data_IF_966336537434
#
_entry.id   IF_966336537434
#
_cell.length_a   1.000
_cell.length_b   1.000
_cell.length_c   1.000
_cell.angle_alpha   90.00
_cell.angle_beta   90.00
_cell.angle_gamma   90.00
#
_symmetry.space_group_name_H-M   'P 1'
#
loop_
_entity.id
_entity.type
_entity.pdbx_description
1 polymer ?
#
# COMPACT_ATOMS: atom_id res chain seq x y z
N UNK A 1 10.37 -6.12 15.62
CA UNK A 1 9.23 -6.06 14.42
C UNK A 1 10.21 -5.96 13.30
N UNK A 2 9.83 -6.57 12.25
CA UNK A 2 10.93 -6.86 11.10
C UNK A 2 9.79 -6.46 9.56
N UNK A 3 10.07 -6.61 8.12
CA UNK A 3 9.53 -6.17 7.22
C UNK A 3 9.85 -7.61 6.25
N UNK A 4 9.38 -8.07 5.45
CA UNK A 4 9.31 -9.12 5.24
C UNK A 4 9.17 -9.79 4.00
N UNK A 5 8.93 -10.75 2.96
CA UNK A 5 7.99 -10.95 2.09
C UNK A 5 7.14 -11.76 2.57
N UNK A 6 5.75 -11.61 1.81
CA UNK A 6 4.46 -11.97 1.98
C UNK A 6 4.92 -13.77 2.08
N UNK A 7 4.48 -14.41 2.83
CA UNK A 7 4.50 -15.66 2.63
C UNK A 7 2.63 -16.25 2.63
N UNK A 8 2.28 -17.60 1.81
CA UNK A 8 0.97 -18.06 1.85
C UNK A 8 0.44 -18.00 3.19
N UNK A 9 0.77 -18.31 4.26
CA UNK A 9 0.58 -18.26 5.41
C UNK A 9 -0.03 -16.83 6.29
N UNK A 10 0.11 -15.67 5.27
CA UNK A 10 -0.12 -14.31 5.87
C UNK A 10 -1.31 -13.88 5.41
N UNK A 11 -2.01 -14.28 4.46
CA UNK A 11 -3.06 -13.98 3.49
C UNK A 11 -4.53 -13.75 4.32
N UNK A 12 -4.85 -14.82 5.45
CA UNK A 12 -5.61 -14.78 6.29
C UNK A 12 -5.64 -13.13 7.17
N UNK A 13 -4.42 -13.35 8.05
CA UNK A 13 -4.33 -11.93 8.67
C UNK A 13 -4.48 -11.10 8.33
N UNK A 14 -3.70 -10.80 7.08
CA UNK A 14 -3.23 -9.55 5.81
C UNK A 14 -4.85 -8.92 5.26
N UNK A 15 -5.89 -10.05 4.84
CA UNK A 15 -7.24 -9.41 4.32
C UNK A 15 -7.49 -8.96 6.09
N UNK A 16 -7.72 -9.90 7.01
CA UNK A 16 -8.51 -9.10 7.96
C UNK A 16 -8.07 -7.75 8.26
N UNK A 17 -6.81 -7.28 8.42
CA UNK A 17 -6.28 -5.67 8.30
C UNK A 17 -6.73 -4.65 7.13
N UNK A 18 -6.70 -5.72 5.89
CA UNK A 18 -7.53 -4.97 4.60
C UNK A 18 -8.66 -4.54 5.01
N UNK A 19 -9.64 -5.13 5.29
CA UNK A 19 -10.47 -5.27 5.69
C UNK A 19 -11.32 -4.32 6.22
N UNK A 20 -10.36 -3.65 7.29
CA UNK A 20 -10.72 -2.36 8.55
C UNK A 20 -10.99 -0.99 7.65
N UNK A 21 -10.00 -1.24 6.45
CA UNK A 21 -10.15 0.36 5.45
C UNK A 21 -10.82 -0.02 4.08
N UNK A 22 -11.14 -1.26 3.53
CA UNK A 22 -11.45 -0.99 2.15
C UNK A 22 -12.96 -0.93 1.99
N UNK A 23 -14.10 -1.09 2.66
CA UNK A 23 -15.88 -0.74 3.19
C UNK A 23 -15.76 -1.94 1.56
N UNK A 24 -15.25 -2.90 1.88
CA UNK A 24 -15.68 -4.07 0.45
C UNK A 24 -15.36 -3.97 -0.51
N UNK A 25 -14.06 -3.26 -0.71
CA UNK A 25 -13.53 -2.96 -2.08
C UNK A 25 -12.78 -4.12 -2.30
N UNK A 26 -12.24 -4.51 -1.97
CA UNK A 26 -11.30 -6.14 -1.82
C UNK A 26 -12.08 -7.12 -0.99
N UNK A 27 -12.74 -8.33 -2.02
CA UNK A 27 -12.49 -9.44 -1.36
C UNK A 27 -11.81 -10.16 -1.76
N UNK A 28 -11.95 -11.34 -0.80
CA UNK A 28 -10.70 -12.51 0.17
C UNK A 28 -9.97 -13.09 -1.64
N UNK A 29 -11.24 -13.37 -2.30
CA UNK A 29 -10.82 -14.24 -3.36
C UNK A 29 -10.09 -13.21 -4.74
N UNK A 30 -10.23 -11.84 -4.68
CA UNK A 30 -9.61 -10.98 -5.41
C UNK A 30 -8.38 -10.32 -4.97
N UNK A 31 -7.66 -10.84 -3.75
CA UNK A 31 -6.90 -10.14 -2.99
C UNK A 31 -5.84 -11.76 -3.17
N UNK A 32 -6.11 -13.23 -3.33
CA UNK A 32 -5.44 -14.28 -3.40
C UNK A 32 -5.44 -14.32 -4.99
N UNK A 33 -6.38 -13.65 -5.60
CA UNK A 33 -5.58 -13.95 -7.61
C UNK A 33 -4.97 -12.64 -7.32
N UNK A 34 -5.16 -11.77 -6.80
CA UNK A 34 -3.88 -10.57 -6.91
C UNK A 34 -1.71 -11.60 -6.46
N UNK A 35 -2.28 -11.58 -5.37
CA UNK A 35 -1.30 -12.03 -4.83
C UNK A 35 -0.54 -13.36 -5.57
N UNK A 36 -1.37 -14.28 -6.54
CA UNK A 36 -0.85 -14.84 -7.22
C UNK A 36 0.30 -14.40 -8.71
N UNK A 37 -0.14 -12.93 -9.14
CA UNK A 37 0.48 -12.60 -10.18
C UNK A 37 2.02 -12.23 -9.77
N UNK A 38 2.38 -12.76 -11.02
CA UNK A 38 3.65 -12.41 -11.03
C UNK A 38 4.75 -11.01 -10.77
N UNK A 39 3.57 -9.79 -11.34
CA UNK A 39 4.38 -8.60 -10.96
C UNK A 39 3.33 -7.89 -9.81
N UNK A 40 2.84 -8.34 -8.83
CA UNK A 40 2.35 -8.28 -7.90
C UNK A 40 3.52 -8.48 -6.46
N UNK A 41 3.41 -7.52 -5.93
CA UNK A 41 4.94 -7.49 -4.47
C UNK A 41 4.11 -7.24 -3.66
N UNK A 42 4.05 -8.38 -2.27
CA UNK A 42 3.92 -7.52 -0.76
C UNK A 42 4.83 -7.79 -0.31
N UNK A 43 4.97 -6.77 0.87
CA UNK A 43 5.70 -6.94 1.53
C UNK A 43 4.82 -6.89 3.48
N UNK A 44 5.22 -8.07 4.36
CA UNK A 44 4.11 -7.48 5.83
C UNK A 44 5.60 -7.30 6.44
N UNK A 45 5.10 -6.21 7.71
CA UNK A 45 5.54 -5.81 8.97
C UNK A 45 4.83 -7.52 9.83
N UNK A 46 5.83 -7.77 10.46
CA UNK A 46 5.47 -9.06 11.72
C UNK A 46 5.96 -8.83 13.12
N UNK A 47 5.69 -9.05 13.64
CA UNK A 47 5.96 -9.33 15.22
C UNK A 47 5.97 -11.25 15.56
N UNK A 48 6.88 -11.30 15.71
CA UNK A 48 7.40 -12.79 15.34
C UNK A 48 6.02 -13.40 14.42
N UNK A 49 4.97 -14.02 14.61
CA UNK A 49 4.39 -14.74 13.27
C UNK A 49 2.88 -13.64 13.33
N UNK A 50 2.96 -12.21 14.37
CA UNK A 50 1.78 -11.62 13.85
C UNK A 50 2.22 -10.82 12.91
N UNK A 51 0.94 -10.58 11.88
CA UNK A 51 0.88 -9.94 10.91
C UNK A 51 0.51 -8.03 11.37
N UNK A 52 1.14 -6.90 11.42
CA UNK A 52 1.07 -5.83 11.76
C UNK A 52 0.79 -4.69 10.86
N UNK A 53 0.91 -4.72 9.33
CA UNK A 53 0.25 -4.08 8.43
C UNK A 53 1.19 -5.01 6.89
N UNK A 54 0.50 -4.23 5.85
CA UNK A 54 1.43 -4.62 4.89
C UNK A 54 1.21 -4.03 3.75
N UNK A 55 1.91 -3.77 2.40
CA UNK A 55 1.80 -2.98 1.37
C UNK A 55 1.94 -4.02 0.27
N UNK A 56 0.92 -3.58 -0.72
CA UNK A 56 0.71 -4.41 -2.06
C UNK A 56 1.42 -3.48 -3.11
N UNK A 57 2.04 -4.32 -3.85
CA UNK A 57 2.43 -3.22 -4.95
C UNK A 57 2.22 -3.99 -6.40
N UNK A 58 1.90 -3.21 -7.34
CA UNK A 58 1.86 -3.87 -9.02
C UNK A 58 2.98 -2.96 -9.70
N UNK A 59 4.01 -4.08 -10.44
CA UNK A 59 5.10 -3.35 -10.82
C UNK A 59 4.28 -3.59 -12.69
N UNK A 60 5.60 -2.63 -12.96
CA UNK A 60 5.73 -2.70 -14.70
C UNK A 60 6.73 -2.65 -14.63
N UNK A 61 7.88 -2.88 -15.78
CA UNK A 61 9.19 -2.95 -16.32
C UNK A 61 9.71 -1.57 -15.95
N UNK A 62 9.10 0.07 -15.72
CA UNK A 62 10.11 1.21 -15.40
C UNK A 62 9.22 1.84 -13.87
N UNK A 63 8.25 1.43 -13.84
CA UNK A 63 7.30 1.53 -12.79
C UNK A 63 6.24 1.30 -11.94
N UNK A 64 5.55 1.61 -10.72
CA UNK A 64 4.97 0.64 -9.95
C UNK A 64 4.13 1.47 -9.47
N UNK A 65 2.49 0.55 -8.82
CA UNK A 65 1.23 1.33 -8.21
C UNK A 65 1.94 0.88 -6.74
N UNK A 66 1.49 1.63 -5.70
CA UNK A 66 1.06 1.14 -4.67
C UNK A 66 -0.34 0.72 -4.71
N UNK A 67 -0.90 -0.35 -4.24
CA UNK A 67 -2.26 -0.54 -4.39
C UNK A 67 -2.59 -0.60 -3.38
N UNK A 68 -1.83 -1.00 -2.11
CA UNK A 68 -2.20 -0.96 -1.15
C UNK A 68 -1.17 -0.89 0.45
N UNK A 69 -1.34 0.06 1.30
CA UNK A 69 -0.81 -0.11 2.53
C UNK A 69 -1.66 0.64 3.75
N UNK A 70 -1.68 -0.37 4.60
CA UNK A 70 -2.64 -0.74 5.57
C UNK A 70 -1.91 -0.94 6.93
N UNK A 71 -2.09 -0.24 8.10
CA UNK A 71 -1.48 -0.77 9.38
C UNK A 71 -2.50 -1.17 10.42
N UNK A 72 -2.83 -2.50 11.04
CA UNK A 72 -3.49 -2.81 12.53
C UNK A 72 -4.28 -1.20 12.86
N UNK A 73 -5.17 -1.31 12.68
CA UNK A 73 -5.63 0.34 13.11
C UNK A 73 -5.27 0.65 14.67
N UNK A 74 -5.37 -0.84 15.68
CA UNK A 74 -4.58 -0.50 17.41
C UNK A 74 -3.60 -0.09 17.10
N UNK A 75 -2.66 -0.41 15.93
CA UNK A 75 -0.83 -0.20 16.01
C UNK A 75 -0.96 0.99 15.28
N UNK A 76 -1.40 1.87 14.93
CA UNK A 76 -1.65 3.19 14.16
C UNK A 76 -0.31 3.98 15.07
N UNK A 77 0.28 4.64 14.34
CA UNK A 77 1.01 5.74 15.59
C UNK A 77 2.60 5.17 15.72
N UNK A 78 2.61 4.26 15.51
CA UNK A 78 4.37 3.24 16.09
C UNK A 78 5.47 3.38 14.99
N UNK A 79 4.80 4.05 13.50
CA UNK A 79 6.29 3.94 12.49
C UNK A 79 6.10 2.76 11.80
N UNK A 80 5.11 1.51 11.93
CA UNK A 80 4.72 0.77 11.49
C UNK A 80 5.04 1.14 9.65
N UNK A 81 4.12 2.13 9.00
CA UNK A 81 3.98 2.41 7.85
C UNK A 81 5.13 3.09 7.33
N UNK A 82 5.88 3.91 8.28
CA UNK A 82 7.03 4.39 7.91
C UNK A 82 7.89 3.26 7.41
N UNK A 83 8.01 2.11 8.70
CA UNK A 83 9.09 0.76 7.90
C UNK A 83 8.43 0.77 6.58
N UNK A 84 7.26 0.22 6.56
CA UNK A 84 6.74 -0.52 5.29
C UNK A 84 7.25 0.27 3.95
N UNK A 85 6.67 1.61 4.27
CA UNK A 85 6.75 2.56 2.78
C UNK A 85 8.90 2.70 2.91
N UNK A 86 9.85 2.72 3.54
CA UNK A 86 11.08 2.68 3.99
C UNK A 86 11.41 1.27 2.51
N UNK A 87 10.88 0.25 3.00
CA UNK A 87 10.80 -1.10 2.35
C UNK A 87 10.93 -0.85 1.38
N UNK A 88 9.70 0.15 0.90
CA UNK A 88 9.42 0.17 -1.18
C UNK A 88 9.89 1.36 -1.83
N UNK A 89 10.50 2.33 -1.07
CA UNK A 89 11.79 2.95 -1.42
C UNK A 89 13.09 2.34 -1.82
N UNK A 90 13.45 0.92 -0.83
CA UNK A 90 14.49 0.50 -1.22
C UNK A 90 13.86 -0.51 -2.05
N UNK A 91 12.77 -0.88 -2.37
CA UNK A 91 12.44 -1.74 -3.77
C UNK A 91 12.85 -1.01 -4.81
N UNK A 92 12.61 0.22 -4.85
CA UNK A 92 12.09 1.37 -5.92
C UNK A 92 13.90 1.12 -6.75
N UNK A 93 14.80 1.33 -5.47
CA UNK A 93 15.82 1.93 -5.68
C UNK A 93 16.73 0.52 -6.41
N UNK A 94 16.91 -0.69 -5.59
CA UNK A 94 16.85 -1.63 -6.21
C UNK A 94 16.53 -2.21 -7.60
N UNK A 95 15.64 -2.17 -7.74
CA UNK A 95 15.06 -2.40 -9.18
C UNK A 95 15.16 -1.69 -10.44
N UNK A 96 15.61 -0.31 -9.67
CA UNK A 96 15.82 0.95 -10.63
C UNK A 96 14.33 1.31 -11.39
N UNK A 97 13.17 1.72 -10.58
CA UNK A 97 12.05 2.13 -10.92
C UNK A 97 11.79 3.59 -10.69
N UNK A 98 11.32 4.03 -12.02
CA UNK A 98 11.27 5.36 -11.61
C UNK A 98 10.37 5.87 -11.14
N UNK A 99 9.20 5.60 -11.08
CA UNK A 99 8.15 6.14 -10.25
C UNK A 99 7.79 5.44 -9.35
N UNK A 100 6.41 5.61 -8.29
CA UNK A 100 5.23 5.36 -8.28
C UNK A 100 4.42 6.15 -8.00
N UNK A 101 3.37 5.35 -8.11
CA UNK A 101 1.94 5.86 -8.27
C UNK A 101 0.95 5.46 -7.60
N UNK A 102 0.19 6.13 -6.84
CA UNK A 102 -1.37 5.67 -5.66
C UNK A 102 -2.38 6.51 -6.09
N UNK A 103 -3.45 6.08 -5.53
CA UNK A 103 -4.57 6.85 -5.42
C UNK A 103 -5.03 6.91 -3.83
N UNK A 104 -5.56 8.39 -3.57
CA UNK A 104 -6.48 8.20 -1.96
C UNK A 104 -7.19 9.37 -2.14
N UNK A 105 -8.22 8.90 -0.82
CA UNK A 105 -9.49 9.52 -0.82
C UNK A 105 -9.21 10.97 -0.43
N UNK A 106 -9.74 12.20 -0.88
CA UNK A 106 -9.58 13.62 -0.81
C UNK A 106 -9.81 13.94 0.68
N UNK A 107 -10.62 12.86 1.63
CA UNK A 107 -11.04 13.17 2.74
C UNK A 107 -9.76 12.47 3.84
N UNK A 108 -9.21 11.75 3.26
CA UNK A 108 -8.23 11.10 3.82
C UNK A 108 -6.95 11.23 4.31
N UNK A 109 -6.69 12.63 4.99
CA UNK A 109 -6.19 14.05 5.32
C UNK A 109 -4.58 13.55 5.90
N UNK A 110 -5.26 12.25 7.01
CA UNK A 110 -3.90 11.40 7.66
C UNK A 110 -2.85 10.98 6.69
N UNK A 111 -3.44 10.12 5.53
CA UNK A 111 -2.90 9.27 4.49
C UNK A 111 -2.27 10.38 3.82
N UNK A 112 -3.08 11.62 3.50
CA UNK A 112 -2.33 12.39 2.64
C UNK A 112 -1.01 13.21 3.00
N UNK A 113 -1.34 13.67 4.02
CA UNK A 113 0.79 13.83 5.17
C UNK A 113 1.20 13.03 4.75
N UNK A 114 1.11 11.59 5.53
CA UNK A 114 2.00 10.37 5.12
C UNK A 114 2.60 10.54 3.59
N UNK A 115 1.82 10.41 3.02
CA UNK A 115 2.76 9.97 1.44
C UNK A 115 3.57 11.72 1.18
N UNK A 116 2.73 12.61 1.24
CA UNK A 116 3.53 14.30 1.38
C UNK A 116 4.75 13.99 1.74
N UNK A 117 4.97 13.40 2.81
CA UNK A 117 6.23 13.06 3.68
C UNK A 117 6.95 12.43 3.57
N UNK A 118 6.82 11.40 2.45
CA UNK A 118 7.71 10.80 2.24
C UNK A 118 8.05 11.16 -0.09
N UNK A 119 7.77 12.64 0.03
CA UNK A 119 8.04 12.78 -1.37
C UNK A 119 6.59 12.83 -2.60
N UNK A 120 5.75 12.00 -1.91
CA UNK A 120 4.56 11.93 -3.42
C UNK A 120 3.89 13.41 -3.23
N UNK A 121 3.41 13.68 -4.50
CA UNK A 121 2.74 14.93 -4.62
C UNK A 121 1.86 14.78 -5.95
N UNK A 122 0.67 15.40 -5.60
CA UNK A 122 -0.38 15.34 -6.40
C UNK A 122 -0.21 15.46 -7.96
N UNK A 123 -0.87 14.68 -9.32
CA UNK A 123 -0.68 15.08 -10.25
C UNK A 123 -1.90 15.04 -10.92
N UNK A 124 -3.27 14.55 -10.06
CA UNK A 124 -4.30 14.14 -10.79
C UNK A 124 -5.45 13.96 -10.13
N UNK A 125 -7.00 13.81 -10.00
CA UNK A 125 -7.62 13.56 -9.41
C UNK A 125 -8.72 12.45 -10.26
N UNK A 126 -9.66 11.80 -9.96
CA UNK A 126 -9.94 11.23 -10.39
C UNK A 126 -11.89 11.34 -9.30
N UNK A 127 -13.00 12.39 -10.23
CA UNK A 127 -13.38 12.66 -9.63
C UNK A 127 -14.94 11.72 -9.24
N UNK A 128 -15.38 11.74 -7.96
CA UNK A 128 -16.72 10.52 -7.70
C UNK A 128 -16.24 8.77 -7.62
N UNK A 129 -14.65 9.05 -7.52
CA UNK A 129 -14.43 7.73 -7.62
C UNK A 129 -14.65 6.73 -6.93
N UNK A 130 -14.89 7.05 -5.61
CA UNK A 130 -15.07 6.10 -4.17
C UNK A 130 -17.00 5.66 -4.34
N UNK A 131 -17.64 4.93 -3.29
CA UNK A 131 -18.70 4.61 -3.75
C UNK A 131 -19.81 5.75 -2.81
N UNK A 132 -18.85 6.42 -1.78
CA UNK A 132 -19.46 7.32 -0.81
C UNK A 132 -19.29 9.26 -1.57
N UNK A 133 -18.96 9.06 -2.90
CA UNK A 133 -18.93 10.18 -3.57
C UNK A 133 -17.58 10.98 -3.61
N UNK A 134 -17.09 10.23 -2.56
CA UNK A 134 -15.28 11.14 -2.80
C UNK A 134 -14.66 10.87 -3.89
N UNK A 135 -13.47 11.93 -3.86
CA UNK A 135 -12.74 11.36 -5.14
C UNK A 135 -11.62 11.08 -4.89
N UNK A 136 -11.15 10.50 -5.76
CA UNK A 136 -9.52 10.04 -5.87
C UNK A 136 -8.59 11.17 -6.16
N UNK A 137 -7.19 11.54 -5.25
CA UNK A 137 -6.00 11.84 -5.69
C UNK A 137 -5.40 10.79 -6.00
N UNK A 138 -4.55 11.51 -7.41
CA UNK A 138 -3.65 10.69 -7.70
C UNK A 138 -2.29 11.26 -7.28
N UNK A 139 -1.76 10.52 -6.80
CA UNK A 139 -0.44 10.79 -6.28
C UNK A 139 1.08 10.22 -6.81
N UNK A 140 2.11 10.92 -6.92
CA UNK A 140 3.50 10.02 -7.94
C UNK A 140 4.78 10.33 -6.90
N UNK A 141 5.46 9.76 -7.13
CA UNK A 141 6.83 9.80 -6.38
C UNK A 141 8.04 9.88 -7.56
N UNK A 142 9.13 10.36 -7.52
CA UNK A 142 9.77 9.92 -8.82
C UNK A 142 11.00 9.59 -7.96
N UNK A 143 11.88 8.60 -8.35
CA UNK A 143 13.36 7.67 -8.44
C UNK A 143 14.34 8.21 -8.55
N UNK A 144 14.28 9.20 -9.59
CA UNK A 144 15.63 9.99 -10.28
C UNK A 144 15.41 11.00 -9.97
#
# INVERSE_FOLDING_TARGET
>A
MKISEFCWEDIAPVFAILATENNGAWTYEQLEHSLKLENVICYVAKNDDKVLGFVLLEETPYDFDILEIVVDENLRGRGIGTMLMKRVVDYAKLTHKEKATLEVASDNKNAIMFYEKFGFSQIGMRKNYYKNGNDALVFQKTFI
#
